data_IF_317542475255
#
_entry.id   IF_317542475255
#
_cell.length_a   1.000
_cell.length_b   1.000
_cell.length_c   1.000
_cell.angle_alpha   90.00
_cell.angle_beta   90.00
_cell.angle_gamma   90.00
#
_symmetry.space_group_name_H-M   'P 1'
#
loop_
_entity.id
_entity.type
_entity.pdbx_description
1 polymer ?
#
# COMPACT_ATOMS: atom_id res chain seq x y z
N UNK A 1 6.85 32.19 -23.51
CA UNK A 1 7.47 32.43 -22.42
C UNK A 1 8.53 31.74 -21.67
N UNK A 2 9.70 32.00 -21.58
CA UNK A 2 11.07 31.89 -21.38
C UNK A 2 11.64 30.89 -19.91
N UNK A 3 11.90 29.81 -19.77
CA UNK A 3 11.99 29.72 -18.52
C UNK A 3 13.94 29.41 -18.58
N UNK A 4 14.23 30.04 -17.57
CA UNK A 4 15.99 30.49 -17.64
C UNK A 4 16.47 30.21 -16.44
N UNK A 5 17.73 29.52 -16.82
CA UNK A 5 18.40 29.13 -15.09
C UNK A 5 19.97 29.20 -15.57
N UNK A 6 20.36 30.30 -15.05
CA UNK A 6 22.46 30.46 -14.92
C UNK A 6 22.15 30.73 -16.23
N UNK A 7 22.47 31.78 -16.85
CA UNK A 7 21.92 32.38 -18.54
C UNK A 7 21.49 31.31 -18.99
N UNK A 8 21.30 29.70 -19.21
CA UNK A 8 20.74 28.58 -19.96
C UNK A 8 19.31 28.83 -20.22
N UNK A 9 18.38 29.02 -21.34
CA UNK A 9 17.36 28.51 -22.04
C UNK A 9 17.44 27.32 -21.48
N UNK A 10 16.14 26.66 -20.33
CA UNK A 10 16.03 25.56 -20.30
C UNK A 10 14.33 25.05 -20.93
N UNK A 11 13.56 25.81 -21.32
CA UNK A 11 12.21 25.39 -21.59
C UNK A 11 11.96 26.72 -22.30
N UNK A 12 11.03 27.08 -23.56
CA UNK A 12 9.91 27.37 -23.77
C UNK A 12 8.41 27.37 -23.53
N UNK A 13 7.73 28.30 -23.32
CA UNK A 13 6.09 27.78 -23.27
C UNK A 13 5.19 28.91 -24.26
N UNK A 14 4.29 28.36 -24.93
CA UNK A 14 3.54 29.15 -25.92
C UNK A 14 2.19 29.56 -25.18
N UNK A 15 1.91 30.83 -25.11
CA UNK A 15 0.57 30.95 -24.15
C UNK A 15 -0.11 31.05 -25.28
N UNK A 16 -1.58 30.51 -25.62
CA UNK A 16 -2.56 30.91 -26.38
C UNK A 16 -3.82 31.95 -25.64
N UNK A 17 -4.24 32.65 -26.74
CA UNK A 17 -5.43 33.61 -26.69
C UNK A 17 -6.44 33.46 -25.46
N UNK A 18 -6.56 32.18 -24.81
CA UNK A 18 -6.99 31.76 -23.54
C UNK A 18 -6.42 31.59 -22.07
N UNK A 19 -4.94 32.23 -22.02
CA UNK A 19 -4.33 32.45 -21.56
C UNK A 19 -3.80 30.90 -20.63
N UNK A 20 -4.11 29.60 -21.65
CA UNK A 20 -3.28 28.54 -21.26
C UNK A 20 -2.12 28.45 -21.99
N UNK A 21 -1.17 28.04 -21.17
CA UNK A 21 0.78 27.81 -21.07
C UNK A 21 0.84 26.25 -22.02
N UNK A 22 1.72 26.23 -22.97
CA UNK A 22 1.54 25.05 -23.07
C UNK A 22 3.15 24.37 -24.29
N UNK A 23 3.90 23.95 -23.33
CA UNK A 23 5.40 23.33 -23.45
C UNK A 23 5.85 23.05 -24.48
N UNK A 24 6.79 24.10 -25.05
CA UNK A 24 7.24 23.53 -26.58
C UNK A 24 8.34 22.79 -26.02
N UNK A 25 7.98 21.36 -26.22
CA UNK A 25 9.00 20.40 -25.93
C UNK A 25 8.19 19.67 -26.75
N UNK A 26 9.16 18.27 -27.08
CA UNK A 26 8.63 16.81 -27.34
C UNK A 26 8.83 15.78 -26.38
N UNK A 27 8.53 14.85 -26.10
CA UNK A 27 8.36 13.64 -24.73
C UNK A 27 8.97 12.50 -25.74
N UNK A 28 10.15 11.97 -25.33
CA UNK A 28 10.94 10.92 -25.95
C UNK A 28 9.76 9.62 -25.14
N UNK A 29 8.99 9.00 -25.92
CA UNK A 29 8.36 7.68 -25.63
C UNK A 29 9.47 6.63 -25.46
N UNK A 30 9.60 6.75 -23.37
CA UNK A 30 9.93 5.82 -22.70
C UNK A 30 9.64 5.01 -23.24
N UNK A 31 10.17 3.28 -24.00
CA UNK A 31 10.06 2.08 -23.40
C UNK A 31 9.82 1.70 -22.00
N UNK A 32 9.47 1.76 -21.16
CA UNK A 32 8.82 1.11 -19.99
C UNK A 32 9.38 -0.18 -20.08
N UNK A 33 10.61 -0.54 -20.10
CA UNK A 33 10.85 -2.30 -19.96
C UNK A 33 10.51 -2.55 -18.54
N UNK A 34 9.09 -2.87 -17.71
CA UNK A 34 9.21 -2.76 -16.23
C UNK A 34 10.24 -4.72 -16.18
N UNK A 35 11.13 -4.46 -15.39
CA UNK A 35 12.41 -5.45 -15.37
C UNK A 35 10.87 -6.03 -14.17
N UNK A 36 10.46 -7.61 -14.61
CA UNK A 36 10.55 -8.29 -13.65
C UNK A 36 11.30 -8.53 -12.06
N UNK A 37 10.91 -7.60 -11.22
CA UNK A 37 11.89 -7.63 -10.17
C UNK A 37 11.14 -9.08 -9.21
N UNK A 38 11.90 -9.95 -9.25
CA UNK A 38 12.15 -11.06 -8.39
C UNK A 38 12.63 -12.50 -8.97
N UNK A 39 14.17 -12.59 -8.41
CA UNK A 39 14.93 -13.98 -8.74
C UNK A 39 14.38 -15.10 -7.61
N UNK A 40 13.29 -14.49 -7.08
CA UNK A 40 13.12 -15.35 -5.76
C UNK A 40 11.67 -16.02 -6.03
N UNK A 41 11.33 -17.43 -5.02
CA UNK A 41 10.49 -18.28 -5.59
C UNK A 41 9.64 -17.19 -4.90
N UNK A 42 8.13 -17.26 -5.85
CA UNK A 42 6.82 -16.41 -5.03
C UNK A 42 6.20 -17.47 -4.25
N UNK A 43 6.42 -17.03 -2.86
CA UNK A 43 6.81 -18.03 -2.17
C UNK A 43 5.28 -17.04 -0.90
N UNK A 44 4.67 -18.22 -0.03
CA UNK A 44 3.74 -17.80 0.76
C UNK A 44 4.06 -16.57 1.63
N UNK A 45 5.29 -16.77 2.40
CA UNK A 45 6.43 -15.81 2.76
C UNK A 45 6.39 -14.20 2.32
N UNK A 46 6.67 -14.44 0.93
CA UNK A 46 6.72 -13.14 0.23
C UNK A 46 5.21 -12.42 -0.05
N UNK A 47 4.66 -13.31 -0.27
CA UNK A 47 3.17 -12.65 -0.25
C UNK A 47 2.33 -11.93 0.67
N UNK A 48 3.10 -13.07 2.40
CA UNK A 48 2.62 -12.40 3.66
C UNK A 48 3.22 -10.86 3.47
N UNK A 49 4.61 -10.90 3.27
CA UNK A 49 4.83 -9.54 3.60
C UNK A 49 4.59 -8.27 2.24
N UNK A 50 3.99 -8.82 1.10
CA UNK A 50 3.58 -7.81 0.01
C UNK A 50 2.22 -7.13 0.44
N UNK A 51 1.44 -8.08 0.99
CA UNK A 51 -0.33 -7.93 1.47
C UNK A 51 0.00 -7.20 3.06
N UNK A 52 1.37 -6.43 2.97
CA UNK A 52 1.08 -6.08 4.49
C UNK A 52 0.66 -6.72 5.44
N UNK A 53 1.93 -7.83 5.95
CA UNK A 53 1.88 -8.70 6.70
C UNK A 53 0.48 -9.47 7.23
N UNK A 54 -0.40 -9.35 6.30
CA UNK A 54 -1.50 -10.38 6.19
C UNK A 54 -1.41 -11.56 6.99
N UNK A 55 -2.55 -12.44 7.88
CA UNK A 55 -2.48 -13.38 8.84
C UNK A 55 -2.04 -14.77 7.31
N UNK A 56 -1.25 -15.76 7.45
CA UNK A 56 -0.45 -16.65 6.72
C UNK A 56 -2.01 -17.48 6.00
N UNK A 57 -2.93 -17.84 6.78
CA UNK A 57 -4.17 -18.39 6.45
C UNK A 57 -4.92 -18.21 5.48
N UNK A 58 -5.10 -16.26 5.53
CA UNK A 58 -5.84 -15.57 5.05
C UNK A 58 -5.11 -15.82 3.41
N UNK A 59 -3.97 -15.27 2.99
CA UNK A 59 -3.14 -15.36 2.57
C UNK A 59 -3.10 -16.97 1.48
N UNK A 60 -3.10 -17.75 2.45
CA UNK A 60 -3.36 -19.19 1.72
C UNK A 60 -4.81 -19.37 0.85
N UNK A 61 -5.58 -18.58 2.10
CA UNK A 61 -7.39 -18.90 1.48
C UNK A 61 -7.31 -18.64 -0.23
N UNK A 62 -6.57 -16.62 -0.18
CA UNK A 62 -6.58 -15.68 -1.24
C UNK A 62 -6.11 -17.15 -2.43
N UNK A 63 -5.08 -17.87 -2.69
CA UNK A 63 -4.62 -18.42 -3.55
C UNK A 63 -5.21 -19.37 -3.47
N UNK A 64 -5.46 -20.83 -2.39
CA UNK A 64 -6.64 -21.60 -3.22
C UNK A 64 -7.89 -21.65 -3.44
N UNK A 65 -8.45 -20.61 -3.03
CA UNK A 65 -10.11 -20.09 -3.01
C UNK A 65 -9.95 -19.58 -4.38
N UNK A 66 -9.00 -19.54 -5.55
CA UNK A 66 -8.74 -18.75 -6.59
C UNK A 66 -9.56 -17.14 -6.50
N UNK A 67 -9.30 -16.55 -5.10
CA UNK A 67 -10.37 -14.96 -5.15
C UNK A 67 -9.05 -13.96 -5.50
N UNK A 68 -8.13 -14.16 -6.57
CA UNK A 68 -7.30 -13.32 -7.01
C UNK A 68 -6.72 -13.37 -8.37
N UNK A 69 -6.05 -12.75 -9.14
CA UNK A 69 -5.65 -12.99 -10.25
C UNK A 69 -4.00 -12.33 -10.45
N UNK A 70 -3.09 -13.62 -10.94
CA UNK A 70 -1.80 -13.39 -11.33
C UNK A 70 -1.40 -13.58 -9.61
N UNK A 71 -1.88 -14.24 -9.02
CA UNK A 71 -0.82 -14.85 -7.59
C UNK A 71 -0.32 -16.02 -7.60
N UNK A 72 0.43 -16.49 -8.25
CA UNK A 72 0.90 -18.03 -8.20
C UNK A 72 1.72 -18.12 -6.97
N UNK A 73 1.81 -19.05 -6.09
CA UNK A 73 3.19 -19.43 -5.23
C UNK A 73 3.95 -20.91 -6.19
N UNK A 74 5.02 -20.50 -6.18
CA UNK A 74 5.81 -21.57 -7.11
C UNK A 74 6.66 -22.27 -6.27
N UNK A 75 6.87 -22.09 -4.50
CA UNK A 75 7.31 -23.02 -3.24
C UNK A 75 6.02 -23.53 -2.93
N UNK A 76 6.23 -24.91 -2.18
CA UNK A 76 5.78 -25.13 -1.22
C UNK A 76 6.52 -25.61 0.36
N UNK A 77 7.16 -24.45 0.49
CA UNK A 77 8.02 -24.20 1.46
C UNK A 77 7.29 -23.93 2.86
N UNK A 78 7.27 -24.15 3.63
CA UNK A 78 6.49 -23.93 5.17
C UNK A 78 7.56 -22.72 5.51
N UNK A 79 6.67 -21.20 5.43
CA UNK A 79 7.23 -20.43 5.82
C UNK A 79 7.44 -20.43 7.41
N UNK A 80 8.46 -19.58 7.73
CA UNK A 80 8.97 -19.42 9.03
C UNK A 80 7.82 -19.33 10.18
N UNK A 81 7.55 -20.15 11.02
CA UNK A 81 6.21 -19.68 11.87
C UNK A 81 6.78 -18.32 12.30
N UNK A 82 7.68 -17.31 12.63
CA UNK A 82 8.32 -16.52 13.20
C UNK A 82 8.20 -15.39 12.02
N UNK A 83 7.55 -14.33 12.14
CA UNK A 83 7.90 -12.96 11.78
C UNK A 83 8.02 -11.75 12.78
N UNK A 84 9.19 -11.37 12.28
CA UNK A 84 9.63 -10.47 13.18
C UNK A 84 8.86 -9.26 13.33
N UNK A 85 8.23 -8.46 11.89
CA UNK A 85 7.46 -7.36 11.90
C UNK A 85 6.46 -7.92 12.55
N UNK A 86 5.41 -8.98 12.49
CA UNK A 86 4.45 -9.28 12.64
C UNK A 86 4.66 -9.30 14.24
N UNK A 87 5.55 -9.88 14.84
CA UNK A 87 5.80 -9.67 16.42
C UNK A 87 5.73 -8.44 16.73
N UNK A 88 6.09 -7.50 16.36
CA UNK A 88 6.86 -6.42 16.18
C UNK A 88 5.18 -5.25 16.60
N UNK A 89 4.72 -5.45 14.99
CA UNK A 89 3.48 -4.94 14.90
C UNK A 89 2.21 -5.72 15.37
N UNK A 90 1.74 -6.40 16.18
CA UNK A 90 1.09 -6.73 16.93
C UNK A 90 0.79 -5.66 17.94
N UNK A 91 0.06 -4.64 17.71
CA UNK A 91 -0.65 -3.94 18.94
C UNK A 91 -1.22 -4.94 19.77
N UNK A 92 -0.90 -5.55 20.87
CA UNK A 92 -2.25 -5.54 21.78
C UNK A 92 -3.11 -4.37 21.93
N UNK A 93 -4.71 -5.03 21.50
CA UNK A 93 -5.66 -4.32 21.33
C UNK A 93 -5.98 -4.47 22.98
N UNK A 94 -4.97 -3.37 23.58
CA UNK A 94 -5.38 -3.34 25.49
C UNK A 94 -6.26 -2.62 24.75
N UNK A 95 -7.62 -3.25 26.19
CA UNK A 95 -8.99 -2.76 26.56
C UNK A 95 -8.28 -0.75 26.61
N UNK A 96 -8.81 -0.16 26.20
CA UNK A 96 -8.95 1.55 25.96
C UNK A 96 -9.29 1.60 26.99
N UNK A 97 -8.82 2.08 28.82
CA UNK A 97 -9.28 2.48 29.94
C UNK A 97 -10.27 3.61 29.93
N UNK A 98 -11.53 2.37 29.63
CA UNK A 98 -12.76 3.50 29.92
C UNK A 98 -12.43 4.33 31.47
N UNK A 99 -12.24 5.59 31.60
CA UNK A 99 -12.37 6.31 32.43
C UNK A 99 -14.26 6.54 32.69
N UNK A 100 -14.49 6.21 34.00
CA UNK A 100 -16.25 6.20 34.38
C UNK A 100 -16.04 7.88 34.49
N UNK A 101 -16.55 8.38 34.06
CA UNK A 101 -16.49 9.96 34.40
C UNK A 101 -17.60 9.55 35.22
N UNK A 102 -17.86 9.55 36.88
CA UNK A 102 -18.88 9.04 37.81
C UNK A 102 -19.63 10.04 37.41
N UNK A 103 -20.27 11.01 36.26
CA UNK A 103 -21.64 11.70 35.31
C UNK A 103 -22.81 11.58 35.24
N UNK A 104 -22.88 9.99 34.87
CA UNK A 104 -23.85 9.22 34.15
C UNK A 104 -24.76 8.26 35.14
N UNK A 105 -24.99 8.42 35.80
CA UNK A 105 -26.45 7.09 36.30
C UNK A 105 -26.76 6.79 35.74
N UNK A 106 -27.07 5.97 35.32
CA UNK A 106 -28.18 4.90 34.31
C UNK A 106 -29.28 4.97 35.36
N UNK A 107 -30.32 5.52 34.58
CA UNK A 107 -31.61 5.52 35.18
C UNK A 107 -32.40 3.63 35.37
N UNK A 108 -32.67 3.44 35.93
CA UNK A 108 -33.02 2.40 36.39
C UNK A 108 -34.51 1.40 35.59
N UNK A 109 -34.22 0.56 34.70
CA UNK A 109 -35.52 0.51 34.21
C UNK A 109 -36.84 -0.08 35.62
N UNK A 110 -37.87 -0.29 34.83
CA UNK A 110 -38.89 -0.70 36.04
C UNK A 110 -38.83 -2.04 35.55
N UNK A 111 -39.29 -2.75 36.37
CA UNK A 111 -39.56 -4.24 35.86
C UNK A 111 -41.03 -4.73 35.49
N UNK A 112 -41.03 -5.92 34.98
CA UNK A 112 -42.32 -6.30 34.55
C UNK A 112 -41.92 -7.63 33.87
#
# INVERSE_FOLDING_TARGET
>A
MFFICGNTLLFTATINNNNAAFLDGSTVSCVELGHFSATFPLDLNLWHRRLAHHHYADVKKLTQGNLVTGMTLESKSTPDPICEPCLSGKNVCQPIPFIFSSLCSPSRPHPL
#
